data_IF_617595272362
#
_entry.id   IF_617595272362
#
_cell.length_a   1.000
_cell.length_b   1.000
_cell.length_c   1.000
_cell.angle_alpha   90.00
_cell.angle_beta   90.00
_cell.angle_gamma   90.00
#
_symmetry.space_group_name_H-M   'P 1'
#
loop_
_entity.id
_entity.type
_entity.pdbx_description
1 polymer ?
#
# COMPACT_ATOMS: atom_id res chain seq x y z
N UNK A 1 6.60 18.91 14.70
CA UNK A 1 6.72 19.27 13.74
C UNK A 1 5.89 19.99 13.24
N UNK A 2 5.97 20.95 12.21
CA UNK A 2 5.08 21.96 11.40
C UNK A 2 4.67 21.50 10.39
N UNK A 3 3.50 20.98 9.70
CA UNK A 3 2.90 20.47 8.45
C UNK A 3 2.54 21.09 7.52
N UNK A 4 2.60 20.85 6.34
CA UNK A 4 1.50 21.24 5.02
C UNK A 4 0.74 20.34 4.49
N UNK A 5 -0.30 20.56 4.38
CA UNK A 5 -1.24 19.38 3.82
C UNK A 5 -2.06 20.30 2.62
N UNK A 6 -1.33 20.09 1.10
CA UNK A 6 -1.63 19.99 -0.14
C UNK A 6 -3.00 19.16 -0.60
N UNK A 7 -3.83 19.63 -0.69
CA UNK A 7 -5.30 18.89 -1.29
C UNK A 7 -6.29 18.02 -0.26
N UNK A 8 -7.51 18.76 -0.39
CA UNK A 8 -8.68 17.93 0.19
C UNK A 8 -9.81 17.54 -0.37
N UNK A 9 -9.06 16.42 -0.82
CA UNK A 9 -10.12 15.85 -1.86
C UNK A 9 -10.56 14.64 -1.24
N UNK A 10 -10.84 13.46 -1.33
CA UNK A 10 -11.74 12.86 -1.11
C UNK A 10 -11.04 12.07 0.33
N UNK A 11 -9.85 11.94 0.34
CA UNK A 11 -8.74 11.17 1.54
C UNK A 11 -8.18 12.61 2.39
N UNK A 12 -8.18 13.69 2.01
CA UNK A 12 -7.70 14.95 2.49
C UNK A 12 -8.32 14.95 4.03
N UNK A 13 -9.24 14.77 4.17
CA UNK A 13 -9.76 15.37 6.06
C UNK A 13 -9.51 14.33 6.53
N UNK A 14 -9.44 12.86 6.03
CA UNK A 14 -9.07 12.11 7.02
C UNK A 14 -7.42 11.97 7.43
N UNK A 15 -6.80 12.66 6.71
CA UNK A 15 -5.05 13.02 6.85
C UNK A 15 -5.19 14.15 7.71
N UNK A 16 -5.73 15.74 7.67
CA UNK A 16 -6.04 16.21 8.23
C UNK A 16 -6.46 15.76 10.18
N UNK A 17 -7.01 15.24 10.00
CA UNK A 17 -7.74 14.46 10.91
C UNK A 17 -6.43 13.73 11.89
N UNK A 18 -5.40 13.05 11.57
CA UNK A 18 -5.08 12.26 12.05
C UNK A 18 -3.58 13.19 12.03
N UNK A 19 -3.54 14.13 11.44
CA UNK A 19 -2.04 15.04 11.65
C UNK A 19 -2.40 16.24 12.67
N UNK A 20 -3.64 16.48 13.02
CA UNK A 20 -4.26 17.10 13.82
C UNK A 20 -4.38 16.94 14.99
N UNK A 21 -4.74 15.26 15.39
CA UNK A 21 -4.47 15.11 16.90
C UNK A 21 -3.44 14.26 17.01
N UNK A 22 -2.29 14.49 16.40
CA UNK A 22 -1.02 13.81 16.56
C UNK A 22 0.13 14.74 17.04
N UNK A 23 0.62 14.16 18.67
CA UNK A 23 1.26 15.41 19.56
C UNK A 23 2.37 16.10 18.76
N UNK A 24 2.70 14.67 17.92
CA UNK A 24 4.29 14.94 17.31
C UNK A 24 3.61 16.37 16.18
N UNK A 25 2.57 16.90 15.59
CA UNK A 25 2.32 17.66 14.57
C UNK A 25 1.79 19.27 15.91
N UNK A 26 2.60 20.26 15.39
CA UNK A 26 2.92 20.92 16.43
C UNK A 26 1.87 22.87 15.45
N UNK A 27 2.42 22.65 14.25
CA UNK A 27 1.19 23.33 13.38
C UNK A 27 0.96 22.57 12.22
N UNK A 28 -0.10 22.95 11.60
CA UNK A 28 -0.83 22.51 10.65
C UNK A 28 -1.59 23.53 9.90
N UNK A 29 -0.80 23.54 8.39
CA UNK A 29 -1.44 24.58 7.41
C UNK A 29 -2.55 23.50 6.42
N UNK A 30 -3.15 23.96 5.45
CA UNK A 30 -3.48 23.67 4.64
C UNK A 30 -4.21 24.04 3.13
N UNK A 31 -3.87 23.55 2.52
CA UNK A 31 -4.37 24.20 0.94
C UNK A 31 -5.04 23.68 0.08
N UNK A 32 -5.72 23.89 -0.71
CA UNK A 32 -6.69 22.98 -1.55
C UNK A 32 -7.28 24.15 -2.64
N UNK A 33 -6.91 24.33 -3.78
CA UNK A 33 -7.45 25.15 -5.03
C UNK A 33 -8.78 25.30 -4.53
N UNK A 34 -10.12 25.01 -4.18
CA UNK A 34 -11.35 24.60 -3.74
C UNK A 34 -11.60 25.83 -2.95
N UNK A 35 -12.14 26.47 -2.65
CA UNK A 35 -12.87 27.62 -1.28
C UNK A 35 -13.36 27.30 -0.30
N UNK A 36 -14.47 26.32 -1.47
CA UNK A 36 -15.47 25.51 0.44
C UNK A 36 -14.86 24.10 0.58
N UNK A 37 -13.90 23.50 -0.05
CA UNK A 37 -12.96 22.61 0.59
C UNK A 37 -12.13 23.09 1.84
N UNK A 38 -11.45 24.26 1.67
CA UNK A 38 -10.86 25.25 3.01
C UNK A 38 -12.19 25.93 3.90
N UNK A 39 -13.14 25.86 3.39
CA UNK A 39 -13.81 26.43 4.53
C UNK A 39 -14.61 24.96 5.03
N UNK A 40 -14.81 23.54 4.79
CA UNK A 40 -15.36 22.73 5.31
C UNK A 40 -13.91 22.04 6.59
N UNK A 41 -12.73 22.31 6.16
CA UNK A 41 -11.95 22.49 6.63
C UNK A 41 -11.87 23.18 8.36
N UNK A 42 -12.62 24.56 7.73
CA UNK A 42 -11.89 25.54 8.84
C UNK A 42 -12.87 25.43 9.50
N UNK A 43 -13.83 24.85 9.44
CA UNK A 43 -15.31 24.30 10.25
C UNK A 43 -14.79 23.45 11.12
N UNK A 44 -14.67 21.82 10.64
CA UNK A 44 -13.97 21.26 12.07
C UNK A 44 -13.10 21.04 12.85
N UNK A 45 -11.88 22.24 12.28
CA UNK A 45 -10.54 22.15 12.43
C UNK A 45 -10.34 23.90 12.87
N UNK A 46 -10.94 24.66 13.61
CA UNK A 46 -11.10 26.48 13.74
C UNK A 46 -9.38 26.95 13.72
N UNK A 47 -8.94 26.29 14.21
CA UNK A 47 -7.35 26.86 14.89
C UNK A 47 -6.29 26.21 13.44
N UNK A 48 -6.49 25.30 12.47
CA UNK A 48 -5.98 25.23 11.22
C UNK A 48 -5.94 26.36 10.17
N UNK A 49 -4.48 26.83 10.25
CA UNK A 49 -4.21 28.00 8.90
C UNK A 49 -4.38 27.18 7.33
N UNK A 50 -5.65 27.90 6.69
CA UNK A 50 -6.17 27.86 5.16
C UNK A 50 -5.40 28.73 4.47
N UNK A 51 -5.08 28.25 2.90
CA UNK A 51 -4.81 29.16 1.68
C UNK A 51 -4.96 28.19 0.61
N UNK A 52 -5.87 29.40 -0.59
CA UNK A 52 -5.69 28.60 -1.79
C UNK A 52 -4.59 28.43 -2.31
N UNK A 53 -3.52 28.82 -2.08
CA UNK A 53 -2.00 29.07 -2.54
C UNK A 53 -1.09 27.75 -2.28
N UNK A 54 -0.96 26.70 -2.90
CA UNK A 54 0.11 25.85 -2.49
C UNK A 54 1.45 26.31 -2.11
N UNK A 55 1.78 27.47 -2.74
CA UNK A 55 3.43 27.89 -2.90
C UNK A 55 3.54 28.42 -1.62
N UNK A 56 2.58 28.91 -0.65
CA UNK A 56 2.57 29.58 0.63
C UNK A 56 2.79 28.25 1.93
N UNK A 57 2.07 27.18 1.60
CA UNK A 57 3.15 25.95 2.19
C UNK A 57 4.37 25.65 1.66
N UNK A 58 5.06 25.59 0.24
CA UNK A 58 6.01 24.97 -0.25
C UNK A 58 7.61 26.05 0.10
N UNK A 59 6.90 26.93 0.13
CA UNK A 59 7.94 28.04 -0.07
C UNK A 59 8.03 28.21 1.83
N UNK A 60 7.08 28.09 2.66
CA UNK A 60 7.07 28.39 4.49
C UNK A 60 8.14 28.06 5.18
N UNK A 61 9.62 28.43 5.45
CA UNK A 61 10.65 27.91 5.99
C UNK A 61 10.34 27.45 6.95
N UNK A 62 8.61 27.30 7.95
CA UNK A 62 8.64 27.12 9.33
C UNK A 62 8.12 25.37 9.09
N UNK A 63 7.88 24.93 7.93
CA UNK A 63 6.97 23.95 7.57
C UNK A 63 8.18 22.74 7.37
N UNK A 64 7.94 21.79 8.05
CA UNK A 64 9.27 20.62 8.23
C UNK A 64 9.06 19.36 7.29
N UNK A 65 7.86 19.68 6.82
CA UNK A 65 6.95 18.43 5.59
C UNK A 65 5.56 18.88 5.27
N UNK A 66 5.89 18.04 3.82
CA UNK A 66 4.47 18.58 3.17
C UNK A 66 3.97 17.08 3.13
N UNK A 67 2.58 16.89 2.93
CA UNK A 67 1.58 16.02 2.69
C UNK A 67 1.09 16.12 1.45
N UNK A 68 0.83 15.68 0.16
CA UNK A 68 0.11 16.11 -0.72
C UNK A 68 -1.23 14.68 -1.05
N UNK A 69 -1.83 15.03 -1.46
CA UNK A 69 -3.19 14.14 -1.13
C UNK A 69 -4.19 15.04 -2.29
N UNK A 70 -3.92 14.96 -3.48
CA UNK A 70 -3.81 15.94 -5.16
C UNK A 70 -4.33 14.74 -5.80
N UNK A 71 -4.37 14.63 -7.58
CA UNK A 71 -4.32 13.96 -8.01
C UNK A 71 -2.82 13.40 -8.44
N UNK A 72 -3.02 12.33 -8.66
CA UNK A 72 -1.44 11.59 -9.15
C UNK A 72 -0.66 12.77 -10.00
N UNK A 73 -1.48 13.04 -11.27
CA UNK A 73 -0.94 13.85 -12.21
C UNK A 73 0.14 15.12 -11.49
N UNK A 74 -0.07 15.76 -10.68
CA UNK A 74 0.41 16.67 -9.79
C UNK A 74 1.59 16.20 -8.76
N UNK A 75 1.44 14.77 -8.30
CA UNK A 75 2.24 14.40 -7.23
C UNK A 75 3.74 14.53 -7.77
N UNK A 76 4.59 14.44 -8.53
CA UNK A 76 5.70 14.36 -8.89
C UNK A 76 5.99 15.88 -8.84
N UNK A 77 5.21 16.69 -9.69
CA UNK A 77 5.71 18.14 -9.34
C UNK A 77 5.74 18.99 -7.84
N UNK A 78 4.70 18.87 -7.15
CA UNK A 78 4.78 19.22 -5.87
C UNK A 78 5.45 18.75 -5.13
N UNK A 79 6.15 17.33 -4.82
CA UNK A 79 6.77 16.62 -4.33
C UNK A 79 8.36 17.20 -4.71
N UNK A 80 8.71 17.27 -6.14
CA UNK A 80 10.01 18.03 -6.19
C UNK A 80 10.30 19.62 -5.71
N UNK A 81 9.18 20.24 -5.56
CA UNK A 81 8.57 21.52 -5.30
C UNK A 81 9.33 21.82 -3.59
N UNK A 82 8.57 21.04 -2.62
CA UNK A 82 8.77 20.72 -1.31
C UNK A 82 10.47 19.79 -1.27
N UNK A 83 10.87 18.80 -1.90
CA UNK A 83 12.29 18.28 -1.86
C UNK A 83 13.44 19.62 -2.09
N UNK A 84 12.69 20.34 -3.03
CA UNK A 84 13.75 21.87 -3.23
C UNK A 84 13.97 22.72 -2.24
N UNK A 85 12.54 23.05 -1.59
CA UNK A 85 12.84 23.65 -0.41
C UNK A 85 12.66 22.97 0.90
N UNK A 86 13.46 21.57 0.91
CA UNK A 86 14.29 20.85 2.13
C UNK A 86 13.38 20.78 2.77
N UNK A 87 11.82 19.69 2.10
CA UNK A 87 11.03 19.71 3.15
C UNK A 87 10.99 17.70 2.65
N UNK A 88 10.61 17.11 3.83
CA UNK A 88 10.22 16.16 3.95
C UNK A 88 8.87 15.88 3.33
N UNK A 89 8.30 14.49 2.80
CA UNK A 89 7.52 14.27 1.61
C UNK A 89 6.22 13.43 1.59
N UNK A 90 5.00 13.33 2.49
CA UNK A 90 4.53 12.18 2.51
C UNK A 90 2.83 12.47 1.07
N UNK A 91 3.33 11.42 0.47
CA UNK A 91 2.41 11.26 -0.77
C UNK A 91 1.24 10.02 -1.10
N UNK A 92 0.09 10.43 -1.20
CA UNK A 92 -0.77 9.55 -1.57
C UNK A 92 -0.28 9.04 -2.57
N UNK A 93 -0.58 7.57 -2.55
CA UNK A 93 -0.71 6.54 -3.10
C UNK A 93 -1.55 6.63 -4.46
N UNK A 94 -1.09 5.93 -5.90
CA UNK A 94 0.25 5.63 -6.31
C UNK A 94 1.19 7.14 -5.72
N UNK A 95 2.47 6.52 -5.68
CA UNK A 95 3.95 7.71 -5.35
C UNK A 95 3.69 8.53 -6.75
N UNK A 96 3.75 8.34 -8.30
CA UNK A 96 3.45 8.23 -9.38
C UNK A 96 2.92 7.89 -10.43
N UNK A 97 2.55 8.59 -11.53
CA UNK A 97 1.70 8.03 -12.36
C UNK A 97 2.80 6.87 -13.95
N UNK A 98 4.00 7.26 -13.44
CA UNK A 98 4.97 6.52 -14.05
C UNK A 98 6.21 6.36 -13.31
N UNK A 99 6.82 5.14 -14.23
CA UNK A 99 7.81 4.50 -12.91
C UNK A 99 9.29 5.34 -13.48
N UNK A 100 9.59 6.22 -14.43
CA UNK A 100 10.54 6.86 -14.45
C UNK A 100 10.83 7.99 -13.27
N UNK A 101 9.50 8.96 -13.13
CA UNK A 101 9.17 9.76 -12.33
C UNK A 101 9.40 9.29 -11.00
N UNK A 102 8.77 8.04 -10.96
CA UNK A 102 9.15 7.49 -9.41
C UNK A 102 10.58 7.69 -8.97
N UNK A 103 11.00 6.78 -10.05
CA UNK A 103 13.03 6.60 -10.08
C UNK A 103 13.51 8.40 -9.80
N UNK A 104 13.27 9.49 -10.53
CA UNK A 104 13.53 10.62 -10.50
C UNK A 104 13.34 11.50 -8.64
N UNK A 105 12.03 10.99 -8.61
CA UNK A 105 11.78 11.45 -6.94
C UNK A 105 12.51 10.79 -6.27
N UNK A 106 12.59 9.43 -6.07
CA UNK A 106 13.22 8.65 -4.63
C UNK A 106 14.79 9.27 -4.96
N UNK A 107 15.29 9.37 -6.50
CA UNK A 107 16.86 9.32 -6.46
C UNK A 107 16.97 10.94 -5.85
N UNK A 108 16.13 12.23 -5.89
CA UNK A 108 16.20 13.18 -5.76
C UNK A 108 16.01 13.22 -4.09
N UNK A 109 14.99 13.13 -3.68
CA UNK A 109 14.93 12.66 -2.11
C UNK A 109 16.21 12.11 -1.24
N UNK A 110 16.62 11.22 -1.90
CA UNK A 110 17.94 10.53 -1.04
C UNK A 110 18.86 11.23 -1.28
N UNK A 111 19.41 11.86 -2.50
CA UNK A 111 20.36 13.29 -3.04
C UNK A 111 20.08 14.84 -1.84
N UNK A 112 19.08 14.34 -1.05
CA UNK A 112 18.60 15.58 -0.08
C UNK A 112 18.84 15.48 1.13
N UNK A 113 19.14 13.74 1.50
CA UNK A 113 18.49 13.31 3.07
C UNK A 113 17.27 13.94 3.21
N UNK A 114 16.43 13.49 2.60
CA UNK A 114 15.52 13.57 2.71
C UNK A 114 13.91 12.31 2.74
N UNK A 115 13.05 12.56 3.53
CA UNK A 115 12.26 10.90 3.95
C UNK A 115 11.07 11.64 2.31
N UNK A 116 10.87 10.45 2.00
CA UNK A 116 9.70 10.24 1.34
C UNK A 116 8.62 8.74 2.29
N UNK A 117 7.42 8.83 2.22
CA UNK A 117 6.84 8.55 2.86
C UNK A 117 5.86 7.85 1.78
N UNK A 118 5.01 6.79 1.66
CA UNK A 118 3.81 7.17 0.52
C UNK A 118 2.58 6.55 1.35
N UNK A 119 1.66 6.84 0.77
CA UNK A 119 0.13 6.46 1.65
C UNK A 119 -0.06 5.19 1.12
N UNK A 120 0.41 4.33 1.84
CA UNK A 120 0.18 2.62 2.02
C UNK A 120 -0.06 2.22 2.95
N UNK A 121 -1.31 2.66 3.50
CA UNK A 121 -2.26 2.78 4.74
C UNK A 121 -2.16 0.87 5.09
N UNK A 122 -2.75 0.09 4.19
CA UNK A 122 -3.00 -1.39 4.57
C UNK A 122 -1.45 -1.66 5.27
N UNK A 123 -0.30 -1.39 4.99
CA UNK A 123 0.94 -1.85 5.45
C UNK A 123 0.42 -1.29 7.00
N UNK A 124 0.18 -0.86 7.14
CA UNK A 124 -0.75 -0.47 8.97
C UNK A 124 -1.62 -0.76 9.29
N UNK A 125 -2.26 -1.68 8.44
CA UNK A 125 -3.54 -2.53 9.28
C UNK A 125 -3.08 -3.65 10.31
N UNK A 126 -3.93 -3.69 11.58
CA UNK A 126 -4.00 -4.81 12.43
C UNK A 126 -3.33 -6.19 12.38
N UNK A 127 -4.11 -6.31 11.23
CA UNK A 127 -4.03 -8.05 10.42
C UNK A 127 -2.23 -8.29 9.82
N UNK A 128 -2.05 -7.19 8.96
CA UNK A 128 -0.40 -7.32 8.44
C UNK A 128 0.11 -7.15 9.40
N UNK A 129 0.02 -6.25 10.61
CA UNK A 129 1.23 -6.16 11.80
C UNK A 129 1.14 -7.48 12.22
N UNK A 130 -0.20 -7.99 12.37
CA UNK A 130 0.10 -9.39 13.33
C UNK A 130 0.41 -10.96 12.50
N UNK A 131 -0.04 -10.48 11.01
CA UNK A 131 1.06 -11.47 10.05
C UNK A 131 2.49 -11.42 10.31
N UNK A 132 3.17 -10.20 9.99
CA UNK A 132 4.20 -9.83 9.79
C UNK A 132 5.27 -10.14 11.60
N UNK A 133 4.40 -9.84 12.31
CA UNK A 133 5.22 -10.24 13.85
C UNK A 133 5.27 -11.96 13.82
N UNK A 134 3.93 -12.82 13.61
CA UNK A 134 3.67 -14.18 13.67
C UNK A 134 5.25 -14.16 12.52
N UNK A 135 5.33 -13.84 11.61
CA UNK A 135 6.65 -14.21 10.36
C UNK A 135 7.46 -14.17 11.29
N UNK A 136 8.14 -12.80 11.58
CA UNK A 136 9.21 -13.06 12.38
C UNK A 136 9.82 -13.23 13.36
N UNK A 137 8.63 -14.28 14.15
CA UNK A 137 9.06 -15.49 15.38
C UNK A 137 9.13 -16.51 14.58
N UNK A 138 9.53 -17.03 13.77
CA UNK A 138 9.35 -18.00 12.53
C UNK A 138 9.08 -18.86 12.49
N UNK A 139 7.42 -19.37 13.33
CA UNK A 139 6.37 -19.80 13.09
C UNK A 139 6.25 -20.62 12.08
N UNK A 140 5.64 -19.45 11.13
CA UNK A 140 5.09 -20.68 9.60
C UNK A 140 5.72 -20.91 8.98
N UNK A 141 7.65 -20.76 9.24
CA UNK A 141 8.40 -21.05 8.55
C UNK A 141 8.85 -20.81 7.10
N UNK A 142 9.10 -21.21 6.10
CA UNK A 142 9.44 -20.16 4.85
C UNK A 142 8.11 -20.15 4.03
N UNK A 143 7.77 -18.73 3.90
CA UNK A 143 6.92 -18.36 2.68
C UNK A 143 7.40 -18.87 1.23
N UNK A 144 6.09 -19.30 0.70
CA UNK A 144 6.50 -20.00 -0.47
C UNK A 144 5.34 -18.73 -1.71
N UNK A 145 4.33 -18.44 -1.23
CA UNK A 145 3.44 -18.13 -1.80
C UNK A 145 2.36 -17.13 -1.65
N UNK A 146 1.95 -16.12 -2.02
CA UNK A 146 0.83 -15.11 -1.69
C UNK A 146 -0.10 -14.93 -2.61
N UNK A 147 -1.23 -15.32 -2.31
CA UNK A 147 -2.61 -15.14 -3.05
C UNK A 147 -3.49 -13.84 -2.67
N UNK A 148 -3.80 -12.81 -3.27
CA UNK A 148 -4.71 -12.05 -3.42
C UNK A 148 -6.23 -11.89 -4.28
N UNK A 149 -7.11 -11.83 -3.24
CA UNK A 149 -8.34 -11.47 -4.37
C UNK A 149 -9.11 -10.19 -3.53
N UNK A 150 -9.17 -8.65 -4.52
CA UNK A 150 -9.40 -7.54 -4.20
C UNK A 150 -10.73 -7.51 -5.33
N UNK A 151 -11.87 -7.63 -4.98
CA UNK A 151 -12.99 -7.57 -5.70
C UNK A 151 -13.84 -6.61 -5.33
N UNK A 152 -14.68 -6.05 -6.45
CA UNK A 152 -16.13 -5.32 -5.63
C UNK A 152 -16.60 -4.73 -7.32
N UNK A 153 -18.34 -4.41 -6.64
CA UNK A 153 -19.11 -3.64 -7.42
C UNK A 153 -18.25 -2.27 -7.18
N UNK A 154 -17.59 -1.36 -7.94
CA UNK A 154 -17.30 -0.13 -8.48
C UNK A 154 -17.47 0.63 -9.73
N UNK A 155 -17.70 2.02 -9.66
CA UNK A 155 -17.81 2.74 -10.62
C UNK A 155 -16.61 2.81 -10.78
N UNK A 156 -16.17 2.56 -12.61
CA UNK A 156 -14.85 2.34 -12.69
C UNK A 156 -14.24 3.97 -12.99
N UNK A 157 -13.12 4.95 -12.80
CA UNK A 157 -12.88 5.88 -12.80
C UNK A 157 -12.57 6.50 -14.42
N UNK A 158 -13.09 7.48 -14.79
CA UNK A 158 -12.62 7.79 -16.06
C UNK A 158 -11.32 7.41 -16.62
N UNK A 159 -10.28 7.74 -15.89
CA UNK A 159 -8.53 8.25 -15.53
C UNK A 159 -8.20 7.34 -15.39
N UNK A 160 -8.41 6.10 -14.86
CA UNK A 160 -7.62 4.88 -14.39
C UNK A 160 -8.30 3.87 -14.86
N UNK A 161 -8.05 2.58 -14.75
CA UNK A 161 -8.18 1.33 -14.59
C UNK A 161 -7.67 0.82 -13.35
N UNK A 162 -8.56 -0.90 -13.52
CA UNK A 162 -8.84 -1.58 -12.07
C UNK A 162 -7.29 -1.48 -11.61
N UNK A 163 -6.33 -1.89 -12.25
CA UNK A 163 -4.85 -2.03 -11.86
C UNK A 163 -4.14 -0.84 -10.90
N UNK A 164 -4.66 0.31 -11.67
CA UNK A 164 -3.93 1.35 -10.86
C UNK A 164 -5.10 1.92 -9.70
N UNK A 165 -5.75 1.66 -9.55
CA UNK A 165 -6.91 1.69 -8.76
C UNK A 165 -6.62 0.54 -7.18
N UNK A 166 -6.65 -0.67 -7.59
CA UNK A 166 -6.81 -1.78 -6.69
C UNK A 166 -5.21 -2.21 -6.03
N UNK A 167 -4.14 -2.30 -6.98
CA UNK A 167 -3.37 -3.56 -7.32
C UNK A 167 -2.64 -2.63 -5.74
N UNK A 168 -2.13 -0.82 -5.87
CA UNK A 168 -1.78 -0.56 -4.98
C UNK A 168 -1.51 -1.17 -3.70
N UNK A 169 -2.84 -1.44 -2.96
CA UNK A 169 -2.91 -1.88 -1.92
C UNK A 169 -2.13 -3.41 -1.68
N UNK A 170 -2.35 -4.30 -2.43
CA UNK A 170 -1.93 -5.50 -2.40
C UNK A 170 -1.00 -5.70 -2.44
N UNK A 171 -0.01 -5.23 -3.53
CA UNK A 171 1.25 -4.85 -3.56
C UNK A 171 2.11 -4.39 -2.81
N UNK A 172 1.63 -3.44 -2.03
CA UNK A 172 2.18 -2.97 -0.91
C UNK A 172 2.46 -3.75 0.38
N UNK A 173 1.37 -4.57 0.29
CA UNK A 173 0.85 -5.94 1.79
C UNK A 173 2.24 -6.54 1.06
N UNK A 174 2.45 -7.08 0.00
CA UNK A 174 3.06 -8.57 -0.40
C UNK A 174 4.40 -7.85 -0.38
N UNK A 175 4.91 -6.78 -0.81
CA UNK A 175 6.28 -6.15 -0.45
C UNK A 175 7.14 -5.90 0.69
N UNK A 176 5.38 -5.80 1.66
CA UNK A 176 6.34 -5.22 2.88
C UNK A 176 6.42 -6.37 3.99
N UNK A 177 5.96 -7.73 3.39
CA UNK A 177 5.77 -9.19 4.20
C UNK A 177 6.80 -10.01 3.42
N UNK A 178 6.68 -9.93 2.16
CA UNK A 178 8.40 -10.55 1.34
C UNK A 178 9.39 -9.94 1.87
N UNK A 179 9.86 -8.70 1.62
CA UNK A 179 11.17 -7.99 2.14
C UNK A 179 11.61 -8.17 0.58
N UNK A 180 11.29 -8.16 -0.50
CA UNK A 180 11.51 -8.65 -1.52
C UNK A 180 11.23 -7.94 -2.66
N UNK A 181 11.77 -7.82 -4.01
CA UNK A 181 10.94 -7.76 -5.38
C UNK A 181 11.30 -8.48 -6.17
N UNK A 182 10.19 -8.61 -7.20
CA UNK A 182 9.63 -9.46 -8.01
C UNK A 182 10.81 -9.04 -9.25
N UNK A 183 11.38 -10.07 -9.65
CA UNK A 183 12.24 -10.15 -10.64
C UNK A 183 11.91 -10.61 -12.18
N UNK A 184 10.63 -10.98 -12.00
CA UNK A 184 9.17 -11.67 -13.04
C UNK A 184 7.98 -11.36 -13.32
N UNK A 185 7.65 -10.63 -13.71
CA UNK A 185 5.97 -10.31 -13.79
C UNK A 185 5.22 -9.98 -14.85
N UNK A 186 4.01 -10.64 -14.89
CA UNK A 186 2.84 -11.06 -15.83
C UNK A 186 1.70 -10.67 -15.55
N UNK A 187 1.16 -10.24 -16.31
CA UNK A 187 -0.47 -9.80 -16.27
C UNK A 187 -1.73 -10.42 -17.15
N UNK A 188 -2.52 -10.49 -17.00
CA UNK A 188 -3.73 -10.48 -17.81
C UNK A 188 -5.20 -10.08 -17.22
N UNK A 189 -5.85 -9.14 -18.52
CA UNK A 189 -6.84 -8.31 -17.99
C UNK A 189 -7.53 -8.17 -19.18
N UNK A 190 -8.89 -7.91 -18.55
CA UNK A 190 -10.14 -7.74 -19.82
C UNK A 190 -10.86 -6.23 -19.49
N UNK A 191 -11.79 -6.16 -20.28
CA UNK A 191 -12.10 -4.75 -20.60
C UNK A 191 -14.00 -5.18 -20.63
N UNK A 192 -15.09 -5.34 -19.95
CA UNK A 192 -16.25 -5.75 -19.90
C UNK A 192 -16.93 -4.70 -19.87
N UNK A 193 -17.19 -3.54 -19.00
CA UNK A 193 -18.29 -3.08 -19.03
C UNK A 193 -17.75 -1.23 -19.83
N UNK A 194 -16.44 -1.46 -19.99
CA UNK A 194 -15.69 0.20 -20.12
C UNK A 194 -14.48 -0.30 -21.49
N UNK A 195 -15.31 0.51 -22.73
CA UNK A 195 -13.94 -0.03 -23.99
C UNK A 195 -12.65 0.55 -23.45
N UNK A 196 -11.81 -0.47 -23.88
CA UNK A 196 -10.75 0.04 -23.40
C UNK A 196 -9.88 0.17 -22.23
N UNK A 197 -11.05 0.27 -21.00
CA UNK A 197 -10.25 0.17 -19.55
C UNK A 197 -10.63 -0.69 -19.05
N UNK A 198 -9.50 -1.38 -18.20
CA UNK A 198 -9.46 -2.47 -17.80
C UNK A 198 -10.45 -2.58 -16.58
N UNK A 199 -11.09 -3.63 -16.42
CA UNK A 199 -12.23 -3.71 -15.45
C UNK A 199 -11.33 -4.93 -14.49
N UNK A 200 -11.57 -5.85 -14.97
CA UNK A 200 -10.79 -7.15 -14.51
C UNK A 200 -9.30 -7.29 -14.81
N UNK A 201 -8.56 -8.08 -13.56
CA UNK A 201 -6.53 -8.33 -13.90
C UNK A 201 -6.38 -9.15 -12.88
N UNK A 202 -5.67 -10.01 -13.64
CA UNK A 202 -5.15 -11.01 -12.36
C UNK A 202 -3.38 -10.68 -13.29
N UNK A 203 -2.31 -10.47 -11.89
CA UNK A 203 -0.95 -10.25 -12.21
C UNK A 203 -0.55 -11.56 -11.52
N UNK A 204 0.71 -11.74 -12.17
CA UNK A 204 1.48 -13.12 -11.42
C UNK A 204 2.84 -12.18 -11.24
N UNK A 205 3.70 -12.77 -10.17
CA UNK A 205 4.97 -12.41 -10.11
C UNK A 205 5.55 -13.59 -9.75
N UNK A 206 7.14 -13.69 -9.70
CA UNK A 206 8.17 -14.40 -9.05
C UNK A 206 9.65 -13.69 -8.49
N UNK A 207 9.79 -13.85 -7.57
CA UNK A 207 10.78 -13.17 -6.60
C UNK A 207 12.30 -14.20 -7.04
N UNK A 208 13.27 -13.57 -6.58
CA UNK A 208 14.53 -14.13 -6.25
C UNK A 208 14.74 -15.41 -5.55
N UNK A 209 14.15 -15.53 -4.49
CA UNK A 209 14.25 -16.39 -3.66
C UNK A 209 13.21 -17.66 -4.44
N UNK A 210 12.83 -17.72 -5.46
CA UNK A 210 11.36 -18.44 -6.01
C UNK A 210 10.72 -18.61 -4.89
N UNK A 211 10.30 -17.59 -4.74
CA UNK A 211 8.41 -17.21 -3.94
C UNK A 211 8.06 -16.88 -5.49
N UNK A 212 6.91 -17.35 -4.71
CA UNK A 212 5.67 -16.74 -6.37
C UNK A 212 4.48 -15.81 -5.75
N UNK A 213 3.84 -15.10 -6.34
CA UNK A 213 2.50 -14.05 -5.96
C UNK A 213 1.25 -14.05 -6.92
N UNK A 214 0.25 -13.93 -6.70
CA UNK A 214 -0.94 -13.78 -7.56
C UNK A 214 -1.80 -12.49 -7.10
N UNK A 215 -2.33 -12.03 -7.96
CA UNK A 215 -3.01 -11.23 -7.38
C UNK A 215 -4.14 -10.83 -8.57
N UNK A 216 -5.74 -11.00 -8.11
CA UNK A 216 -6.94 -11.08 -8.33
C UNK A 216 -7.44 -9.78 -8.08
N UNK A 217 -7.64 -9.09 -8.91
CA UNK A 217 -8.56 -7.31 -8.85
C UNK A 217 -9.69 -7.34 -9.93
N UNK A 218 -10.40 -6.47 -9.55
CA UNK A 218 -11.55 -6.61 -10.20
C UNK A 218 -13.06 -5.73 -9.86
N UNK A 219 -13.80 -5.02 -10.78
CA UNK A 219 -14.63 -4.14 -10.20
C UNK A 219 -16.05 -4.89 -11.00
N UNK A 220 -16.15 -6.28 -11.21
CA UNK A 220 -16.99 -6.87 -11.96
C UNK A 220 -18.21 -7.88 -10.79
N UNK A 221 -17.42 -7.71 -9.57
CA UNK A 221 -18.19 -8.50 -8.47
C UNK A 221 -19.01 -8.26 -8.15
N UNK A 222 -20.46 -8.28 -7.82
CA UNK A 222 -20.97 -8.16 -6.81
C UNK A 222 -21.22 -8.20 -5.79
N UNK A 223 -20.33 -9.28 -5.16
CA UNK A 223 -19.69 -9.48 -3.78
C UNK A 223 -18.33 -9.37 -3.44
N UNK A 224 -17.93 -7.97 -2.37
CA UNK A 224 -17.15 -7.65 -1.90
C UNK A 224 -16.12 -8.45 -1.44
N UNK A 225 -14.53 -8.70 -1.94
CA UNK A 225 -14.07 -10.03 -1.26
C UNK A 225 -12.99 -8.84 -0.96
N UNK A 226 -12.08 -8.92 0.02
CA UNK A 226 -11.08 -8.78 0.17
C UNK A 226 -9.84 -10.07 0.91
N UNK A 227 -9.72 -10.61 0.15
CA UNK A 227 -8.74 -11.74 1.07
C UNK A 227 -7.36 -11.76 0.90
N UNK A 228 -6.48 -12.22 1.56
CA UNK A 228 -5.25 -12.60 0.99
C UNK A 228 -5.10 -14.14 1.74
N UNK A 229 -4.32 -15.00 1.42
CA UNK A 229 -3.50 -16.38 1.31
C UNK A 229 -2.03 -16.16 1.83
N UNK A 230 -1.70 -16.48 2.03
CA UNK A 230 0.10 -16.51 2.64
C UNK A 230 0.05 -18.14 2.93
N UNK A 231 0.89 -19.29 1.85
CA UNK A 231 1.28 -20.36 1.79
C UNK A 231 2.42 -20.41 2.39
N UNK A 232 3.13 -21.13 3.33
CA UNK A 232 4.42 -21.37 4.04
C UNK A 232 4.62 -22.92 4.10
N UNK A 233 5.62 -23.03 4.31
CA UNK A 233 5.89 -24.50 4.98
C UNK A 233 5.08 -25.23 5.69
N UNK A 234 5.68 -24.54 7.33
CA UNK A 234 4.54 -25.11 8.15
C UNK A 234 2.95 -25.11 8.71
N UNK A 235 2.64 -24.10 7.65
CA UNK A 235 0.50 -23.94 7.53
C UNK A 235 0.88 -22.66 6.04
N UNK A 236 -0.72 -22.42 6.83
CA UNK A 236 -0.75 -21.25 5.81
C UNK A 236 -2.02 -20.22 6.74
N UNK A 237 -1.36 -19.03 6.36
CA UNK A 237 -2.86 -17.72 6.53
C UNK A 237 -3.68 -17.65 5.81
N UNK A 238 -4.69 -17.30 6.28
CA UNK A 238 -5.92 -16.61 5.71
C UNK A 238 -6.28 -15.54 6.55
N UNK A 239 -6.28 -14.18 5.63
CA UNK A 239 -6.74 -12.87 5.99
C UNK A 239 -7.86 -12.60 4.98
N UNK A 240 -8.93 -12.37 5.69
CA UNK A 240 -9.90 -11.27 5.17
C UNK A 240 -11.00 -10.76 5.73
N UNK A 241 -10.32 -9.34 5.52
CA UNK A 241 -10.79 -7.93 5.82
C UNK A 241 -12.27 -7.83 5.78
N UNK A 242 -12.87 -8.42 5.32
CA UNK A 242 -14.51 -8.33 5.85
C UNK A 242 -15.34 -9.27 6.52
N UNK A 243 -14.23 -9.83 7.44
CA UNK A 243 -14.88 -10.95 8.63
C UNK A 243 -14.35 -9.64 10.08
N UNK A 244 -14.98 -10.28 11.02
CA UNK A 244 -15.08 -9.55 12.26
C UNK A 244 -13.44 -10.17 12.65
N UNK A 245 -13.15 -8.72 13.73
CA UNK A 245 -11.50 -8.68 14.28
C UNK A 245 -11.46 -9.96 14.55
N UNK A 246 -12.02 -11.00 15.66
CA UNK A 246 -11.83 -12.34 16.03
C UNK A 246 -11.49 -13.13 15.08
N UNK A 247 -11.73 -13.12 13.91
CA UNK A 247 -11.81 -13.83 12.48
C UNK A 247 -11.34 -13.62 11.16
N UNK A 248 -10.76 -12.49 11.62
CA UNK A 248 -10.13 -12.03 10.37
C UNK A 248 -8.34 -12.42 9.75
N UNK A 249 -7.57 -12.58 11.15
CA UNK A 249 -6.12 -13.43 10.46
C UNK A 249 -6.57 -14.77 11.20
N UNK A 250 -6.62 -15.99 10.63
CA UNK A 250 -6.47 -17.03 11.03
C UNK A 250 -4.83 -17.68 10.56
N UNK A 251 -4.04 -18.44 11.46
CA UNK A 251 -2.93 -19.50 10.57
C UNK A 251 -3.68 -20.87 10.91
N UNK A 252 -3.34 -21.93 9.80
CA UNK A 252 -3.83 -23.24 9.85
C UNK A 252 -2.32 -24.13 10.09
N UNK A 253 -2.27 -24.19 10.62
CA UNK A 253 -0.65 -25.12 11.20
C UNK A 253 -0.97 -26.81 10.41
N UNK A 254 -1.26 -26.51 9.61
CA UNK A 254 -1.56 -27.76 8.42
C UNK A 254 -0.69 -28.07 7.16
N UNK A 255 0.44 -28.80 7.38
CA UNK A 255 1.28 -29.12 6.24
C UNK A 255 1.38 -30.13 5.94
N UNK A 256 2.01 -30.30 4.72
CA UNK A 256 2.79 -31.66 4.48
C UNK A 256 3.82 -32.09 5.19
N UNK A 257 3.72 -33.25 5.51
CA UNK A 257 4.31 -33.62 6.77
C UNK A 257 5.76 -34.29 5.75
N UNK A 258 6.76 -32.88 5.58
CA UNK A 258 8.21 -33.83 4.87
C UNK A 258 8.61 -34.65 5.66
N UNK A 259 9.00 -34.85 6.83
CA UNK A 259 9.67 -36.30 7.20
C UNK A 259 9.23 -37.21 6.98
N UNK A 260 8.30 -37.75 6.08
CA UNK A 260 8.38 -39.03 5.45
C UNK A 260 9.27 -38.91 4.02
N UNK A 261 9.99 -40.03 4.30
CA UNK A 261 11.25 -40.53 3.57
C UNK A 261 10.90 -41.16 1.85
N UNK A 262 11.24 -39.97 1.57
CA UNK A 262 10.55 -40.74 -0.14
C UNK A 262 10.58 -41.89 -0.59
N UNK A 263 12.21 -42.45 -0.41
CA UNK A 263 12.46 -43.84 -0.75
C UNK A 263 11.78 -44.72 -0.59
N UNK A 264 10.38 -44.52 0.27
CA UNK A 264 9.49 -46.32 0.34
C UNK A 264 8.22 -46.24 -0.21
N UNK A 265 8.11 -45.52 -1.27
CA UNK A 265 7.08 -44.38 -1.94
C UNK A 265 6.26 -45.37 -2.98
N UNK A 266 5.86 -46.67 -2.72
CA UNK A 266 4.74 -46.70 -3.56
C UNK A 266 3.47 -46.93 -2.87
N UNK A 267 3.38 -47.15 -2.01
CA UNK A 267 2.05 -47.04 -1.06
C UNK A 267 2.05 -45.74 -0.07
N UNK A 268 2.66 -44.62 0.17
CA UNK A 268 2.48 -43.93 0.96
C UNK A 268 0.91 -42.77 0.42
N UNK A 269 0.17 -42.78 1.46
CA UNK A 269 -0.68 -42.13 1.60
C UNK A 269 -0.31 -40.71 2.06
N UNK A 270 -0.34 -39.50 1.60
CA UNK A 270 -0.07 -38.41 2.24
C UNK A 270 -0.67 -37.87 3.71
N UNK A 271 0.02 -37.76 4.21
CA UNK A 271 -0.44 -37.57 5.93
C UNK A 271 -0.53 -36.14 6.16
N UNK A 272 -2.02 -35.69 5.47
CA UNK A 272 -1.77 -34.47 6.63
C UNK A 272 -1.80 -34.37 8.20
N UNK A 273 -0.79 -33.33 8.45
CA UNK A 273 -1.11 -33.03 9.40
C UNK A 273 -2.04 -32.61 10.09
N UNK A 274 -2.52 -33.32 11.57
CA UNK A 274 -3.26 -32.61 11.95
C UNK A 274 -3.50 -31.39 13.06
N UNK A 275 -2.81 -30.18 12.80
CA UNK A 275 -2.50 -28.83 12.73
C UNK A 275 -3.38 -28.01 13.70
N UNK A 276 -3.48 -27.32 14.89
CA UNK A 276 -3.83 -26.42 15.74
C UNK A 276 -4.64 -24.80 14.56
N UNK A 277 -5.64 -24.87 14.57
CA UNK A 277 -6.46 -23.21 14.22
C UNK A 277 -5.51 -22.06 15.04
N UNK A 278 -4.67 -21.55 14.48
CA UNK A 278 -4.71 -20.08 15.84
C UNK A 278 -5.15 -18.75 15.03
N UNK A 279 -6.08 -18.41 15.66
CA UNK A 279 -6.48 -16.87 15.29
C UNK A 279 -5.62 -15.59 16.08
N UNK A 280 -5.08 -15.08 14.96
CA UNK A 280 -4.19 -14.21 15.33
C UNK A 280 -4.79 -13.05 16.61
N UNK A 281 -3.77 -12.80 17.20
CA UNK A 281 -4.42 -11.48 18.19
C UNK A 281 -3.98 -10.01 17.30
N UNK A 282 -4.81 -9.53 16.80
CA UNK A 282 -4.70 -8.12 16.32
C UNK A 282 -4.55 -7.09 17.30
N UNK A 283 -3.09 -6.35 16.87
CA UNK A 283 -2.84 -5.13 17.92
C UNK A 283 -3.86 -4.25 17.37
N UNK A 284 -4.06 -3.16 18.79
CA UNK A 284 -5.29 -2.10 18.42
C UNK A 284 -4.39 -0.92 18.43
N UNK A 285 -5.40 -0.36 16.71
CA UNK A 285 -4.73 1.23 16.49
C UNK A 285 -5.44 1.27 15.26
N UNK A 286 -6.03 2.88 14.37
CA UNK A 286 -5.53 3.19 13.55
C UNK A 286 -5.07 3.40 12.51
N UNK A 287 -5.04 2.58 11.43
CA UNK A 287 -3.91 2.34 10.32
C UNK A 287 -3.37 3.98 10.21
N UNK A 288 -4.10 4.48 9.79
CA UNK A 288 -4.04 5.82 9.23
C UNK A 288 -2.74 6.83 10.21
N UNK A 289 -3.84 6.64 11.40
CA UNK A 289 -3.06 7.29 12.80
C UNK A 289 -1.38 6.53 12.79
N UNK A 290 -1.25 5.39 12.92
CA UNK A 290 0.03 4.72 13.03
C UNK A 290 1.01 4.80 11.53
N UNK A 291 0.31 4.95 10.40
CA UNK A 291 1.02 5.75 8.92
C UNK A 291 1.63 6.80 9.40
N UNK A 292 0.88 7.70 9.33
CA UNK A 292 1.27 9.37 9.88
C UNK A 292 1.93 9.26 11.51
N UNK A 293 2.58 8.73 12.41
CA UNK A 293 3.05 8.72 13.19
C UNK A 293 4.17 8.25 13.33
N UNK A 294 4.22 6.48 12.18
CA UNK A 294 5.93 6.43 11.83
C UNK A 294 6.07 7.53 10.58
N UNK A 295 5.66 8.28 9.61
CA UNK A 295 5.91 9.38 9.11
C UNK A 295 7.02 10.04 9.81
N UNK A 296 6.15 10.77 11.09
CA UNK A 296 6.69 11.39 11.82
C UNK A 296 7.70 11.15 12.65
N UNK A 297 7.59 10.32 12.90
CA UNK A 297 8.92 9.52 13.97
C UNK A 297 9.96 8.58 12.96
N UNK A 298 10.08 8.71 11.82
CA UNK A 298 10.68 8.72 10.47
C UNK A 298 11.89 9.69 10.48
N UNK A 299 11.03 11.19 10.44
CA UNK A 299 11.44 12.64 10.37
C UNK A 299 12.44 12.77 11.77
N UNK A 300 12.10 12.36 12.91
CA UNK A 300 12.01 12.83 14.00
C UNK A 300 13.67 12.20 14.49
N UNK A 301 13.91 10.67 14.03
CA UNK A 301 14.65 9.69 14.36
C UNK A 301 15.77 9.72 13.21
N UNK A 302 15.44 10.24 11.75
CA UNK A 302 16.05 10.11 10.60
C UNK A 302 16.09 8.52 10.37
N UNK A 303 15.10 8.04 10.51
CA UNK A 303 14.89 6.32 9.54
C UNK A 303 13.94 6.52 8.52
N UNK A 304 14.30 5.27 7.85
CA UNK A 304 13.01 4.73 6.65
C UNK A 304 11.97 4.45 7.71
N UNK A 305 10.68 5.38 6.29
CA UNK A 305 9.80 4.46 7.29
C UNK A 305 9.18 3.43 6.31
N UNK A 306 8.66 2.16 6.79
CA UNK A 306 8.04 0.86 6.36
C UNK A 306 7.54 1.22 4.79
N UNK A 307 6.57 2.12 4.16
CA UNK A 307 6.11 2.45 3.08
C UNK A 307 7.10 3.84 2.37
N UNK A 308 8.19 3.45 2.63
CA UNK A 308 9.40 4.40 1.70
C UNK A 308 9.08 4.70 0.18
N UNK A 309 9.86 5.70 0.00
CA UNK A 309 9.93 5.86 -1.38
C UNK A 309 10.39 4.89 -2.27
N UNK A 310 11.02 3.68 -1.99
CA UNK A 310 11.47 2.76 -2.45
C UNK A 310 10.54 1.62 -3.11
N UNK A 311 9.76 1.02 -1.44
CA UNK A 311 8.69 0.21 -2.00
C UNK A 311 7.06 1.07 -3.08
N UNK A 312 6.92 2.47 -2.79
CA UNK A 312 6.37 3.00 -3.46
C UNK A 312 6.65 3.42 -5.29
N UNK A 313 7.82 3.10 -5.12
CA UNK A 313 8.33 3.18 -6.64
C UNK A 313 8.33 1.78 -7.17
N UNK A 314 8.30 0.85 -6.31
CA UNK A 314 8.64 -0.72 -6.59
C UNK A 314 7.02 -1.13 -7.19
N UNK A 315 5.81 -0.47 -6.20
CA UNK A 315 4.82 -0.47 -6.85
C UNK A 315 4.51 0.27 -8.36
N UNK A 316 4.73 1.29 -8.30
CA UNK A 316 4.84 1.62 -9.08
C UNK A 316 5.04 1.54 -10.74
N UNK A 317 6.21 0.62 -10.32
CA UNK A 317 6.89 -0.20 -11.70
C UNK A 317 5.82 -1.60 -11.73
N UNK A 318 5.31 -2.16 -10.77
CA UNK A 318 4.84 -3.11 -10.88
C UNK A 318 3.49 -2.83 -12.15
N UNK A 319 2.95 -1.87 -11.26
CA UNK A 319 1.47 -1.28 -12.38
C UNK A 319 1.82 -1.31 -13.67
N UNK A 320 2.59 -0.45 -13.81
CA UNK A 320 3.43 -0.26 -15.34
C UNK A 320 3.58 -1.29 -16.29
N UNK A 321 4.57 -2.17 -15.59
CA UNK A 321 4.83 -3.16 -16.34
C UNK A 321 3.26 -4.38 -16.65
N UNK A 322 2.18 -4.55 -15.41
CA UNK A 322 1.75 -5.38 -15.61
C UNK A 322 0.55 -4.65 -16.47
N UNK A 323 0.10 -3.14 -16.62
CA UNK A 323 -0.51 -2.31 -17.24
C UNK A 323 -0.32 -2.62 -19.12
N UNK A 324 1.46 -2.73 -18.92
CA UNK A 324 1.78 -3.00 -20.31
C UNK A 324 1.39 -4.24 -21.17
N UNK A 325 1.89 -5.46 -20.13
CA UNK A 325 1.64 -6.41 -20.78
C UNK A 325 -0.13 -6.55 -20.83
N UNK A 326 -1.19 -6.13 -20.41
CA UNK A 326 -2.39 -6.34 -20.64
C UNK A 326 -2.95 -5.89 -21.89
N UNK A 327 -2.29 -4.73 -22.36
CA UNK A 327 -2.51 -3.69 -23.76
C UNK A 327 -1.59 -5.02 -24.75
N UNK A 328 -0.59 -5.36 -24.65
CA UNK A 328 -0.29 -6.16 -25.66
C UNK A 328 -0.68 -7.14 -26.38
N UNK A 329 -2.00 -8.05 -25.36
CA UNK A 329 -2.41 -9.18 -25.34
C UNK A 329 -3.71 -8.54 -26.13
N UNK A 330 -4.08 -7.55 -26.53
CA UNK A 330 -5.50 -7.48 -26.69
C UNK A 330 -5.56 -7.29 -28.49
N UNK A 331 -4.66 -7.32 -28.57
CA UNK A 331 -4.30 -7.33 -30.43
C UNK A 331 -3.54 -8.65 -30.86
N UNK A 332 -3.80 -10.09 -30.42
CA UNK A 332 -3.32 -11.00 -31.02
C UNK A 332 -4.38 -12.13 -31.06
#
# INVERSE_FOLDING_TARGET
>A
MNIGIIGIGYWGPNLVRNFYNNPKCKKLKVSDLRPGRLEYIKNLFPDISVTANPNELLEDKEIDAIVIATPVTTHKSLALDALRNKKHVFIEKPLTDNYDDACELVDFAKAREKIIAVGHIFQFASSVTAIKNFINEGKPGELFHFNSQRINLGPPHASINVVWDLAPHDLSILLYLFDEYPNKINAFGESRWWNGITDNAHIFMEFPSKRTAHIHISWLSSNKTRKIMLFCSNGNFEYDETKNEDDRVIFYDKGVDNRINHKESEKTKLQYGVGEITKLILPKGEPLALEVDTFLDSIKYNMEPRNNGEIGKEVVRILEIASSAIKEKVYA
#
